data_IF_674816863304
#
_entry.id   IF_674816863304
#
_cell.length_a   1.000
_cell.length_b   1.000
_cell.length_c   1.000
_cell.angle_alpha   90.00
_cell.angle_beta   90.00
_cell.angle_gamma   90.00
#
_symmetry.space_group_name_H-M   'P 1'
#
loop_
_entity.id
_entity.type
_entity.pdbx_description
1 polymer ?
#
# COMPACT_ATOMS: atom_id res chain seq x y z
N UNK A 1 -8.49 -23.54 48.48
CA UNK A 1 -7.41 -22.48 46.85
C UNK A 1 -7.74 -23.39 45.73
N UNK A 2 -9.02 -22.72 44.87
CA UNK A 2 -8.59 -23.37 43.91
C UNK A 2 -8.31 -22.68 43.05
N UNK A 3 -7.13 -23.15 42.20
CA UNK A 3 -6.18 -23.15 40.65
C UNK A 3 -6.92 -23.11 39.33
N UNK A 4 -8.10 -21.78 38.58
CA UNK A 4 -8.50 -22.28 38.10
C UNK A 4 -7.35 -22.48 37.06
N UNK A 5 -7.27 -23.23 35.53
CA UNK A 5 -6.77 -23.82 34.61
C UNK A 5 -7.09 -22.70 33.07
N UNK A 6 -6.35 -21.91 32.60
CA UNK A 6 -6.68 -21.12 31.55
C UNK A 6 -6.74 -22.06 30.73
N UNK A 7 -7.68 -21.70 29.55
CA UNK A 7 -7.85 -23.31 28.09
C UNK A 7 -6.99 -22.49 27.13
N UNK A 8 -5.78 -23.26 26.87
CA UNK A 8 -5.30 -23.41 25.43
C UNK A 8 -5.67 -22.47 24.43
N UNK A 9 -5.43 -20.94 23.88
CA UNK A 9 -5.59 -20.90 22.28
C UNK A 9 -5.18 -21.68 21.25
N UNK A 10 -5.62 -21.73 20.29
CA UNK A 10 -5.69 -22.80 19.26
C UNK A 10 -4.47 -21.98 18.39
N UNK A 11 -3.42 -22.79 17.90
CA UNK A 11 -2.13 -22.05 16.87
C UNK A 11 -2.72 -21.85 15.73
N UNK A 12 -2.47 -20.61 15.05
CA UNK A 12 -2.97 -20.09 13.84
C UNK A 12 -2.20 -21.15 13.24
N UNK A 13 -3.37 -21.17 11.88
CA UNK A 13 -3.22 -22.32 10.88
C UNK A 13 -1.83 -21.75 9.84
N UNK A 14 -1.35 -22.88 9.34
CA UNK A 14 -0.22 -22.51 8.46
C UNK A 14 -1.05 -21.90 7.09
N UNK A 15 -0.44 -20.56 6.50
CA UNK A 15 -0.80 -20.00 5.35
C UNK A 15 0.19 -20.97 4.60
N UNK A 16 -0.54 -21.38 3.59
CA UNK A 16 -0.16 -22.82 2.65
C UNK A 16 0.69 -21.20 1.83
N UNK A 17 2.07 -21.74 1.73
CA UNK A 17 2.72 -20.61 0.82
C UNK A 17 2.22 -21.06 -0.67
N UNK A 18 1.50 -20.23 -1.92
CA UNK A 18 1.05 -20.41 -2.82
C UNK A 18 2.84 -20.39 -3.96
N UNK A 19 2.21 -21.01 -4.95
CA UNK A 19 3.21 -21.49 -5.69
C UNK A 19 3.51 -19.93 -6.37
N UNK A 20 5.06 -20.03 -6.47
CA UNK A 20 5.57 -19.08 -7.11
C UNK A 20 6.16 -18.85 -8.52
N UNK A 21 4.30 -18.09 -9.09
CA UNK A 21 4.55 -18.38 -10.55
C UNK A 21 5.41 -16.88 -10.80
N UNK A 22 6.64 -16.97 -12.03
CA UNK A 22 6.95 -15.98 -13.14
C UNK A 22 6.73 -14.93 -12.18
N UNK A 23 7.95 -14.01 -11.88
CA UNK A 23 8.47 -12.78 -11.65
C UNK A 23 8.22 -11.70 -12.46
N UNK A 24 6.84 -11.14 -12.35
CA UNK A 24 6.96 -10.11 -12.93
C UNK A 24 7.34 -8.91 -11.25
N UNK A 25 8.13 -8.04 -11.00
CA UNK A 25 7.85 -6.87 -9.78
C UNK A 25 6.24 -6.70 -9.63
N UNK A 26 5.96 -6.90 -8.71
CA UNK A 26 4.54 -6.80 -8.47
C UNK A 26 4.31 -5.39 -8.02
N UNK A 27 3.63 -4.52 -8.66
CA UNK A 27 3.69 -2.79 -8.29
C UNK A 27 2.08 -2.71 -8.04
N UNK A 28 2.32 -1.54 -7.20
CA UNK A 28 0.13 -1.80 -6.77
C UNK A 28 0.41 -0.06 -7.07
N UNK A 29 -0.51 0.68 -7.64
CA UNK A 29 -0.81 2.36 -7.67
C UNK A 29 -1.61 2.25 -6.03
N UNK A 30 -1.27 3.11 -5.43
CA UNK A 30 -2.56 3.15 -4.34
C UNK A 30 -3.24 5.02 -4.39
N UNK A 31 -4.15 5.20 -4.36
CA UNK A 31 -4.22 7.00 -4.43
C UNK A 31 -5.21 6.65 -4.23
N UNK A 32 -5.88 8.07 -3.91
CA UNK A 32 -7.86 7.97 -3.40
C UNK A 32 -7.36 9.79 -3.00
N UNK A 33 -8.43 10.48 -2.78
CA UNK A 33 -9.06 11.49 -1.96
C UNK A 33 -7.90 12.14 -0.63
N UNK A 34 -7.86 13.09 -0.76
CA UNK A 34 -7.21 14.10 0.38
C UNK A 34 -7.65 14.01 1.79
N UNK A 35 -8.50 13.67 1.57
CA UNK A 35 -9.41 13.80 2.95
C UNK A 35 -9.84 11.89 3.59
N UNK A 36 -9.52 11.41 2.72
CA UNK A 36 -9.16 9.95 3.40
C UNK A 36 -8.83 9.68 4.56
N UNK A 37 -9.20 9.29 5.25
CA UNK A 37 -9.08 9.26 6.98
C UNK A 37 -8.97 7.74 7.35
N UNK A 38 -9.86 6.35 6.58
CA UNK A 38 -9.90 4.99 6.98
C UNK A 38 -8.23 4.35 7.06
N UNK A 39 -7.28 4.33 7.94
CA UNK A 39 -6.22 4.07 7.88
C UNK A 39 -6.47 2.23 8.25
N UNK A 40 -7.45 1.59 8.34
CA UNK A 40 -7.34 0.23 9.29
C UNK A 40 -7.13 0.01 7.06
N UNK A 41 -8.35 0.37 6.76
CA UNK A 41 -8.53 -0.35 5.18
C UNK A 41 -7.36 -0.33 4.45
N UNK A 42 -6.34 1.14 4.48
CA UNK A 42 -5.13 0.65 3.73
C UNK A 42 -4.37 0.02 4.26
N UNK A 43 -4.03 -0.38 5.50
CA UNK A 43 -3.52 -0.96 6.47
C UNK A 43 -3.74 -2.71 5.82
N UNK A 44 -4.93 -2.80 5.78
CA UNK A 44 -5.55 -4.27 5.44
C UNK A 44 -4.86 -4.54 4.27
N UNK A 45 -5.11 -3.63 2.82
CA UNK A 45 -4.80 -4.05 1.98
C UNK A 45 -3.23 -3.98 1.57
N UNK A 46 -2.46 -2.87 2.18
CA UNK A 46 -1.11 -3.16 2.16
C UNK A 46 -0.60 -4.29 3.13
N UNK A 47 -1.31 -4.61 4.01
CA UNK A 47 -0.68 -6.02 4.84
C UNK A 47 -0.75 -7.07 4.08
N UNK A 48 -1.92 -7.30 3.33
CA UNK A 48 -1.73 -8.12 1.86
C UNK A 48 -1.37 -8.40 0.80
N UNK A 49 -0.33 -7.43 0.68
CA UNK A 49 0.70 -7.39 -0.42
C UNK A 49 1.60 -8.60 -0.25
N UNK A 50 2.31 -8.86 -1.35
CA UNK A 50 2.97 -9.66 -1.38
C UNK A 50 4.70 -9.23 -1.34
N UNK A 51 5.44 -9.99 -0.20
CA UNK A 51 7.22 -8.93 -0.33
C UNK A 51 7.66 -8.81 -1.64
N UNK A 52 8.23 -8.17 -1.89
CA UNK A 52 8.88 -7.37 -2.61
C UNK A 52 7.97 -6.55 -3.70
N UNK A 53 6.88 -6.32 -3.14
CA UNK A 53 5.87 -5.36 -4.13
C UNK A 53 6.29 -3.70 -3.98
N UNK A 54 6.08 -3.09 -5.11
CA UNK A 54 6.27 -1.60 -5.04
C UNK A 54 5.40 -1.05 -5.26
N UNK A 55 5.30 -0.32 -3.99
CA UNK A 55 3.86 1.12 -3.98
C UNK A 55 4.08 2.23 -4.55
N UNK A 56 3.18 1.90 -5.05
CA UNK A 56 3.55 3.62 -6.11
C UNK A 56 2.22 4.55 -5.66
N UNK A 57 2.17 5.98 -5.14
CA UNK A 57 1.35 6.74 -4.48
C UNK A 57 2.18 8.17 -5.09
N UNK A 58 1.43 9.44 -4.63
CA UNK A 58 2.17 10.67 -5.07
C UNK A 58 1.98 11.47 -4.12
N UNK A 59 2.29 11.20 -3.08
CA UNK A 59 2.74 12.26 -1.45
C UNK A 59 1.44 13.18 -1.55
N UNK A 60 0.34 12.76 -2.17
CA UNK A 60 -0.79 13.51 -1.67
C UNK A 60 -1.08 13.59 -0.14
N UNK A 61 -1.67 14.84 0.68
CA UNK A 61 -2.23 14.25 1.94
C UNK A 61 -3.35 12.86 2.01
N UNK A 62 -4.02 12.33 3.26
CA UNK A 62 -4.92 11.48 3.20
C UNK A 62 -4.17 9.88 2.55
N UNK A 63 -5.11 9.40 1.82
CA UNK A 63 -4.78 8.16 1.32
C UNK A 63 -3.34 7.96 0.65
N UNK A 64 -2.72 8.71 0.20
CA UNK A 64 -1.53 8.72 -0.60
C UNK A 64 -0.24 8.58 0.90
N UNK A 65 -0.77 9.57 2.04
CA UNK A 65 0.26 9.56 2.57
C UNK A 65 0.44 8.01 3.63
N UNK A 66 -0.72 7.29 4.04
CA UNK A 66 -1.51 6.41 4.04
C UNK A 66 -0.90 5.30 4.04
N UNK A 67 -0.98 5.26 2.34
CA UNK A 67 0.38 4.09 2.11
C UNK A 67 1.12 4.27 1.95
N UNK A 68 1.74 5.01 1.96
CA UNK A 68 3.24 5.65 1.93
C UNK A 68 3.43 4.81 3.42
N UNK A 69 3.39 5.73 4.47
CA UNK A 69 2.91 4.95 5.81
C UNK A 69 3.04 3.73 6.12
N UNK A 70 1.95 3.15 5.55
CA UNK A 70 2.22 1.45 5.68
C UNK A 70 2.85 0.54 5.39
N UNK A 71 3.18 1.63 3.38
CA UNK A 71 4.59 0.23 2.79
C UNK A 71 5.95 0.28 3.58
N UNK A 72 5.61 1.41 4.22
CA UNK A 72 7.03 1.26 4.42
C UNK A 72 7.31 1.15 5.98
N UNK A 73 6.16 0.81 7.04
CA UNK A 73 5.68 -0.50 7.58
C UNK A 73 5.94 -1.92 7.68
N UNK A 74 5.76 -2.11 6.56
CA UNK A 74 5.87 -3.02 6.03
C UNK A 74 6.99 -3.54 5.57
N UNK A 75 8.02 -3.09 5.24
CA UNK A 75 9.06 -3.39 4.35
C UNK A 75 9.26 -3.74 2.79
N UNK A 76 8.10 -2.48 2.42
CA UNK A 76 7.53 -2.43 1.33
C UNK A 76 8.29 -1.27 0.46
N UNK A 77 8.83 -1.42 -0.92
CA UNK A 77 9.26 -0.42 -1.28
C UNK A 77 8.19 0.60 -2.02
N UNK A 78 8.60 2.03 -1.99
CA UNK A 78 7.76 3.48 -2.21
C UNK A 78 8.30 4.41 -3.64
N UNK A 79 7.32 4.20 -4.38
CA UNK A 79 7.50 4.59 -6.10
C UNK A 79 6.36 6.12 -5.52
N UNK A 80 7.29 7.59 -5.63
CA UNK A 80 6.99 8.37 -5.05
C UNK A 80 6.47 9.55 -5.91
N UNK A 81 5.42 10.33 -6.46
CA UNK A 81 5.49 11.23 -7.82
C UNK A 81 4.47 12.38 -6.72
N UNK A 82 5.68 13.31 -6.40
CA UNK A 82 4.44 14.65 -5.81
C UNK A 82 4.17 15.37 -6.92
N UNK A 83 3.13 15.86 -6.89
CA UNK A 83 1.81 17.31 -8.21
C UNK A 83 2.84 18.19 -7.45
N UNK A 84 3.43 18.61 -9.08
CA UNK A 84 4.15 20.19 -9.28
C UNK A 84 3.55 20.91 -9.53
N UNK A 85 2.47 21.49 -8.21
CA UNK A 85 2.04 22.35 -8.44
C UNK A 85 2.42 24.27 -8.59
N UNK A 86 3.42 24.47 -8.71
CA UNK A 86 4.12 26.05 -8.70
C UNK A 86 4.03 25.79 -10.79
N UNK A 87 4.41 24.19 -11.36
CA UNK A 87 4.37 24.22 -12.82
C UNK A 87 3.22 23.94 -13.47
N UNK A 88 2.20 23.45 -12.76
CA UNK A 88 1.01 22.86 -13.68
C UNK A 88 -0.52 23.71 -12.38
N UNK A 89 0.23 24.80 -11.74
CA UNK A 89 -1.15 25.00 -11.26
C UNK A 89 -2.32 23.69 -10.59
N UNK A 90 -3.64 24.62 -11.18
CA UNK A 90 -4.66 23.47 -10.77
C UNK A 90 -4.63 22.15 -11.69
N UNK A 91 -3.97 21.94 -12.51
CA UNK A 91 -3.41 20.40 -13.32
C UNK A 91 -2.40 19.73 -12.78
N UNK A 92 -1.84 20.24 -11.63
CA UNK A 92 -0.39 19.18 -11.29
C UNK A 92 -1.34 17.75 -10.60
N UNK A 93 -2.51 18.09 -10.22
CA UNK A 93 -2.84 16.52 -9.50
C UNK A 93 -3.24 15.37 -10.97
N UNK A 94 -3.77 16.29 -12.06
CA UNK A 94 -4.20 15.02 -13.33
C UNK A 94 -2.50 15.16 -14.11
N UNK A 95 -1.90 15.61 -13.84
CA UNK A 95 -0.70 15.55 -14.77
C UNK A 95 -0.25 14.83 -14.11
N UNK A 96 0.15 14.27 -12.55
CA UNK A 96 0.83 13.59 -11.87
C UNK A 96 0.40 12.29 -12.22
N UNK A 97 -0.97 12.15 -11.84
CA UNK A 97 -1.77 10.75 -11.86
C UNK A 97 -1.89 10.07 -13.02
N UNK A 98 -1.48 11.15 -14.47
CA UNK A 98 -1.29 10.25 -15.98
C UNK A 98 0.11 9.65 -15.64
N UNK A 99 1.15 10.78 -14.64
CA UNK A 99 2.90 9.90 -14.66
C UNK A 99 2.89 8.63 -13.67
N UNK A 100 2.42 8.43 -12.97
CA UNK A 100 2.09 7.39 -11.86
C UNK A 100 1.80 6.59 -12.72
N UNK A 101 1.10 6.53 -13.59
CA UNK A 101 0.15 5.51 -14.72
C UNK A 101 1.14 4.98 -15.77
N UNK A 102 2.01 6.22 -16.31
CA UNK A 102 3.07 5.95 -17.27
C UNK A 102 4.40 5.28 -17.24
N UNK A 103 4.88 6.00 -16.08
CA UNK A 103 6.32 5.96 -15.72
C UNK A 103 6.19 4.75 -14.55
N UNK A 104 4.97 4.81 -13.73
CA UNK A 104 5.06 3.64 -12.68
C UNK A 104 5.05 2.41 -13.07
N UNK A 105 4.04 1.99 -14.25
CA UNK A 105 3.78 0.98 -14.94
C UNK A 105 3.00 0.03 -14.05
N UNK A 106 1.99 0.23 -12.97
CA UNK A 106 1.71 -0.46 -12.01
C UNK A 106 0.81 -1.68 -12.72
N UNK A 107 1.11 -2.73 -12.01
CA UNK A 107 0.25 -4.26 -12.44
C UNK A 107 -1.38 -4.33 -11.69
N UNK A 108 -1.03 -3.28 -11.11
CA UNK A 108 -2.30 -3.40 -10.30
C UNK A 108 -2.95 -1.78 -9.34
N UNK A 109 -4.31 -1.62 -9.36
CA UNK A 109 -4.69 -0.13 -8.67
C UNK A 109 -5.75 -0.62 -8.05
#
# INVERSE_FOLDING_TARGET
MKRKTLPSTPTRGSVRARPRGRSTAHRVLICGSRTYKNAAAIAEVVHGLPTGTVVIHGAARGADSLADLYARQNGLETEVYPADWDKYGKGAGPVRNKQMLDEGRPTEV
#
